data_IF_406217349279
#
_entry.id   IF_406217349279
#
_cell.length_a   1.000
_cell.length_b   1.000
_cell.length_c   1.000
_cell.angle_alpha   90.00
_cell.angle_beta   90.00
_cell.angle_gamma   90.00
#
_symmetry.space_group_name_H-M   'P 1'
#
loop_
_entity.id
_entity.type
_entity.pdbx_description
1 polymer ?
#
# COMPACT_ATOMS: atom_id res chain seq x y z
N UNK A 1 -16.22 10.31 19.66
CA UNK A 1 -16.56 10.70 18.24
C UNK A 1 -15.09 10.84 17.67
N UNK A 2 -14.94 9.17 16.77
CA UNK A 2 -13.44 9.07 15.88
C UNK A 2 -13.36 9.75 15.15
N UNK A 3 -12.52 10.70 14.87
CA UNK A 3 -12.21 11.82 13.95
C UNK A 3 -11.34 10.94 12.62
N UNK A 4 -11.91 11.45 11.59
CA UNK A 4 -11.66 11.26 10.00
C UNK A 4 -9.89 11.66 10.31
N UNK A 5 -9.14 10.77 9.63
CA UNK A 5 -8.21 11.51 8.79
C UNK A 5 -8.21 12.31 7.50
N UNK A 6 -7.75 13.90 7.91
CA UNK A 6 -7.70 14.39 6.15
C UNK A 6 -5.88 13.80 5.44
N UNK A 7 -6.85 13.19 4.61
CA UNK A 7 -5.50 12.53 3.63
C UNK A 7 -5.70 13.01 2.18
N UNK A 8 -4.33 13.17 2.02
CA UNK A 8 -4.35 14.05 0.56
C UNK A 8 -3.08 13.44 -0.55
N UNK A 9 -3.67 13.04 -1.36
CA UNK A 9 -2.68 12.27 -2.52
C UNK A 9 -2.16 13.45 -3.18
N UNK A 10 -0.62 13.16 -2.99
CA UNK A 10 0.70 13.82 -3.57
C UNK A 10 1.38 12.74 -5.37
N UNK A 11 0.82 13.32 -6.16
CA UNK A 11 1.48 12.34 -7.45
C UNK A 11 2.70 13.23 -7.28
N UNK A 12 3.93 12.04 -7.68
CA UNK A 12 5.67 12.28 -7.32
C UNK A 12 6.19 11.40 -8.64
N UNK A 13 6.81 11.54 -8.82
CA UNK A 13 8.15 10.68 -9.81
C UNK A 13 7.19 10.08 -11.22
N UNK A 14 7.36 9.03 -11.50
CA UNK A 14 6.51 8.69 -12.66
C UNK A 14 4.93 8.12 -12.42
N UNK A 15 4.70 7.80 -11.54
CA UNK A 15 3.62 6.60 -10.51
C UNK A 15 3.57 6.64 -9.30
N UNK A 16 4.72 7.29 -8.33
CA UNK A 16 4.21 7.44 -7.20
C UNK A 16 3.27 7.73 -7.03
N UNK A 17 2.53 7.83 -5.29
CA UNK A 17 2.00 8.51 -4.84
C UNK A 17 2.43 8.50 -3.04
N UNK A 18 2.75 9.85 -2.96
CA UNK A 18 3.04 10.20 -1.38
C UNK A 18 1.55 10.15 -0.92
N UNK A 19 1.35 9.99 0.51
CA UNK A 19 -0.06 10.37 1.08
C UNK A 19 0.41 11.26 2.54
N UNK A 20 -0.05 12.32 2.40
CA UNK A 20 0.05 13.26 3.47
C UNK A 20 -1.47 13.64 4.04
N UNK A 21 -1.31 13.24 5.25
CA UNK A 21 -2.54 13.27 6.57
C UNK A 21 -2.53 14.04 7.43
N UNK A 22 -3.10 14.16 8.18
CA UNK A 22 -3.79 15.14 9.52
C UNK A 22 -4.67 14.45 9.90
N UNK A 23 -4.53 14.27 11.38
CA UNK A 23 -5.46 14.19 12.76
C UNK A 23 -5.73 15.46 13.12
N UNK A 24 -7.24 16.11 12.61
CA UNK A 24 -7.61 17.13 13.02
C UNK A 24 -8.01 17.75 14.72
N UNK A 25 -7.60 17.23 15.11
CA UNK A 25 -7.98 17.22 16.42
C UNK A 25 -6.53 17.81 17.79
N UNK A 26 -5.28 16.87 17.21
CA UNK A 26 -3.89 17.12 17.82
C UNK A 26 -3.20 18.28 16.75
N UNK A 27 -3.72 17.91 15.15
CA UNK A 27 -3.10 18.90 14.82
C UNK A 27 -2.22 18.55 14.03
N UNK A 28 -1.51 16.80 14.48
CA UNK A 28 -0.50 15.69 13.42
C UNK A 28 -0.33 15.72 12.13
N UNK A 29 0.42 16.04 11.51
CA UNK A 29 0.42 16.09 10.02
C UNK A 29 1.57 14.92 10.21
N UNK A 30 1.47 13.62 8.97
CA UNK A 30 2.04 12.63 8.86
C UNK A 30 1.95 12.47 7.09
N UNK A 31 3.46 12.21 6.76
CA UNK A 31 3.57 12.17 5.39
C UNK A 31 4.46 10.22 5.18
N UNK A 32 3.58 9.62 4.56
CA UNK A 32 3.89 8.21 4.02
C UNK A 32 4.58 7.88 2.74
N UNK A 33 5.37 7.08 3.06
CA UNK A 33 6.59 7.02 2.33
C UNK A 33 7.00 8.11 1.28
N UNK A 34 7.59 9.52 1.77
CA UNK A 34 8.06 10.44 0.52
C UNK A 34 9.17 10.30 -0.55
N UNK A 35 8.70 9.73 -1.30
CA UNK A 35 10.02 9.35 -2.75
C UNK A 35 10.63 10.64 -2.50
N UNK A 36 10.09 12.31 -2.73
CA UNK A 36 11.20 13.12 -2.95
C UNK A 36 10.63 14.26 -1.64
N UNK A 37 10.97 15.39 -1.72
CA UNK A 37 10.69 16.42 -0.50
C UNK A 37 9.61 17.65 -1.48
N UNK A 38 10.63 17.69 -2.39
CA UNK A 38 9.73 19.20 -2.50
C UNK A 38 8.29 19.36 -3.07
N UNK A 39 7.88 18.04 -3.71
CA UNK A 39 6.22 18.66 -3.90
C UNK A 39 5.33 18.33 -2.46
N UNK A 40 5.83 17.36 -1.51
CA UNK A 40 5.91 17.16 -0.26
C UNK A 40 5.31 18.63 1.07
N UNK A 41 6.23 19.02 1.47
CA UNK A 41 6.60 20.35 1.46
C UNK A 41 5.76 21.17 0.83
N UNK A 42 5.45 21.52 -0.64
CA UNK A 42 5.04 22.55 -1.31
C UNK A 42 2.93 22.73 -1.32
N UNK A 43 2.99 20.94 -1.23
CA UNK A 43 1.30 21.15 -0.59
C UNK A 43 1.45 21.08 1.14
N UNK A 44 1.71 21.13 1.40
CA UNK A 44 1.76 20.92 2.84
C UNK A 44 2.29 22.80 3.27
N UNK A 45 2.71 23.39 2.72
CA UNK A 45 2.73 25.03 3.00
C UNK A 45 1.46 25.12 2.59
N UNK A 46 0.99 24.80 1.29
CA UNK A 46 -0.02 25.14 0.74
C UNK A 46 -1.26 25.09 1.30
N UNK A 47 -1.58 24.09 2.68
CA UNK A 47 -2.60 23.97 3.54
C UNK A 47 -2.09 24.38 4.87
N UNK A 48 -0.87 25.48 5.03
CA UNK A 48 -0.42 25.62 6.29
C UNK A 48 -0.87 24.26 7.10
N UNK A 49 0.19 23.21 6.82
CA UNK A 49 0.22 22.24 7.83
C UNK A 49 1.77 21.64 7.78
N UNK A 50 1.90 21.66 9.37
CA UNK A 50 3.29 21.57 9.48
C UNK A 50 3.60 19.98 10.49
N UNK A 51 4.57 19.60 8.90
CA UNK A 51 4.67 18.32 9.56
C UNK A 51 5.13 17.58 10.11
N UNK A 52 5.04 16.76 11.03
CA UNK A 52 5.23 16.26 12.55
C UNK A 52 6.00 14.86 12.25
N UNK A 53 5.56 14.31 11.51
CA UNK A 53 6.19 12.88 11.10
C UNK A 53 6.24 12.21 9.88
N UNK A 54 7.10 11.40 9.37
CA UNK A 54 7.56 10.39 8.93
C UNK A 54 6.72 9.24 8.74
N UNK A 55 5.95 8.54 8.35
CA UNK A 55 5.75 7.10 8.21
C UNK A 55 6.34 6.07 7.06
N UNK A 56 7.13 5.63 7.29
CA UNK A 56 7.56 4.98 6.02
C UNK A 56 7.21 3.07 6.38
N UNK A 57 6.57 2.57 5.18
CA UNK A 57 6.05 1.29 5.20
C UNK A 57 7.47 0.11 4.69
N UNK A 58 8.72 0.76 4.12
CA UNK A 58 9.71 0.04 4.06
C UNK A 58 11.01 0.89 3.31
N UNK A 59 12.12 0.02 3.09
CA UNK A 59 13.31 0.96 2.72
C UNK A 59 13.97 1.34 0.98
N UNK A 60 13.01 0.43 -0.04
CA UNK A 60 13.07 1.12 -1.23
C UNK A 60 13.19 2.61 -1.45
N UNK A 61 14.09 3.31 -2.45
CA UNK A 61 14.91 4.50 -2.18
C UNK A 61 13.34 5.68 -2.91
N UNK A 62 12.37 5.03 -3.35
CA UNK A 62 11.07 5.98 -3.97
C UNK A 62 9.91 5.67 -2.76
N UNK A 63 10.25 5.58 -1.18
CA UNK A 63 9.23 5.64 -0.31
C UNK A 63 9.94 5.85 0.92
N UNK A 64 11.64 6.45 0.54
CA UNK A 64 12.64 6.62 1.65
C UNK A 64 13.02 8.27 1.32
N UNK A 65 13.38 8.58 0.02
CA UNK A 65 14.25 9.79 -0.23
C UNK A 65 13.97 10.58 0.00
N UNK A 66 12.91 11.06 -0.39
CA UNK A 66 12.49 12.78 0.97
C UNK A 66 12.56 12.80 2.51
N UNK A 67 12.96 12.02 3.25
CA UNK A 67 13.13 11.44 4.46
C UNK A 67 13.94 12.79 5.03
N UNK A 68 15.13 13.04 4.78
CA UNK A 68 16.28 13.73 5.22
C UNK A 68 16.02 14.99 4.93
N UNK A 69 15.43 14.97 3.66
CA UNK A 69 15.25 17.06 3.40
C UNK A 69 14.16 17.30 4.15
N UNK A 70 13.01 16.68 3.99
CA UNK A 70 12.20 16.92 4.99
C UNK A 70 11.95 16.87 6.16
N UNK A 71 13.00 16.06 7.21
CA UNK A 71 13.47 15.98 8.44
C UNK A 71 13.85 17.41 8.79
N UNK A 72 14.97 17.96 8.23
CA UNK A 72 16.08 19.09 7.83
C UNK A 72 15.05 20.40 8.03
N UNK A 73 13.70 20.28 6.61
CA UNK A 73 12.99 21.59 6.73
C UNK A 73 11.88 21.89 8.00
N UNK A 74 11.76 20.42 8.89
CA UNK A 74 10.43 20.64 9.83
C UNK A 74 10.84 19.91 10.72
N UNK A 75 11.89 18.88 11.24
CA UNK A 75 12.31 19.02 12.37
C UNK A 75 11.19 17.26 12.60
N UNK A 76 10.76 16.92 11.90
CA UNK A 76 9.95 16.13 11.70
C UNK A 76 9.99 14.71 12.44
N UNK A 77 9.18 13.60 13.16
CA UNK A 77 9.82 12.25 13.64
C UNK A 77 9.68 11.47 12.63
N UNK A 78 10.85 10.53 12.66
CA UNK A 78 10.78 9.20 11.23
C UNK A 78 10.49 8.47 11.82
N UNK A 79 9.78 7.37 11.65
CA UNK A 79 8.85 6.05 11.83
C UNK A 79 8.81 5.58 11.05
N UNK A 80 9.50 3.94 11.65
CA UNK A 80 9.67 2.83 10.14
C UNK A 80 9.94 1.62 10.65
N UNK A 81 9.75 0.72 9.95
CA UNK A 81 9.93 -0.79 10.08
C UNK A 81 10.92 -1.05 10.87
N UNK A 82 11.16 -1.83 12.11
CA UNK A 82 12.84 -2.18 13.10
C UNK A 82 13.24 -3.04 12.35
N UNK A 83 13.07 -3.90 12.01
CA UNK A 83 13.53 -4.50 10.61
C UNK A 83 14.39 -4.08 9.69
N UNK A 84 13.89 -2.92 9.32
CA UNK A 84 14.79 -2.11 7.91
C UNK A 84 15.37 -1.35 8.93
N UNK A 85 15.46 -0.82 10.03
CA UNK A 85 15.87 0.12 10.62
C UNK A 85 17.62 0.77 10.11
N UNK A 86 18.26 -0.05 9.40
CA UNK A 86 19.69 -0.05 8.82
C UNK A 86 19.11 0.52 7.71
N UNK A 87 18.49 0.38 7.04
CA UNK A 87 17.86 0.90 5.47
C UNK A 87 17.11 1.81 5.55
N UNK A 88 16.29 2.53 6.55
CA UNK A 88 15.79 3.81 6.29
C UNK A 88 16.61 4.82 7.28
N UNK A 89 16.89 5.92 6.24
CA UNK A 89 17.31 7.29 6.41
C UNK A 89 16.98 7.84 7.42
N UNK A 90 17.54 8.17 8.36
CA UNK A 90 17.10 8.82 9.66
C UNK A 90 15.71 8.49 10.64
N UNK A 91 15.74 7.11 10.41
CA UNK A 91 14.70 6.46 11.31
C UNK A 91 14.94 6.86 12.94
N UNK A 92 13.75 7.21 13.53
CA UNK A 92 14.21 7.35 15.36
C UNK A 92 12.83 6.41 15.71
N UNK A 93 11.82 6.33 14.90
CA UNK A 93 11.06 5.39 16.28
C UNK A 93 11.01 4.09 15.59
N UNK A 94 11.41 3.12 15.97
CA UNK A 94 11.32 1.88 15.47
C UNK A 94 10.02 1.52 15.66
N UNK A 95 9.26 0.41 14.82
CA UNK A 95 7.90 -0.19 15.36
C UNK A 95 8.19 -1.39 14.70
N UNK A 96 7.77 -2.70 15.31
CA UNK A 96 7.22 -4.03 14.72
C UNK A 96 5.86 -4.21 15.05
N UNK A 97 5.76 -5.80 14.79
CA UNK A 97 4.31 -6.76 14.16
C UNK A 97 3.83 -6.32 15.60
N UNK A 98 2.29 -6.24 15.29
CA UNK A 98 1.72 -5.66 16.26
C UNK A 98 1.53 -4.67 17.53
N UNK A 99 2.40 -3.63 16.93
CA UNK A 99 2.56 -2.49 18.05
C UNK A 99 1.22 -2.01 17.52
N UNK A 100 1.44 -0.43 18.40
CA UNK A 100 0.16 0.31 17.92
C UNK A 100 0.49 1.44 17.80
N UNK A 101 0.76 2.21 16.94
CA UNK A 101 1.48 3.64 16.76
C UNK A 101 0.31 4.59 16.93
N UNK A 102 0.46 5.66 18.09
CA UNK A 102 -0.11 6.71 18.12
C UNK A 102 0.37 7.92 17.19
N UNK A 103 -0.80 8.50 16.39
CA UNK A 103 -0.79 9.36 15.72
C UNK A 103 -1.37 10.46 16.06
N UNK A 104 -1.21 11.47 16.85
CA UNK A 104 -2.33 12.40 17.77
C UNK A 104 -3.46 11.44 18.50
N UNK A 105 -4.72 11.86 18.32
CA UNK A 105 -5.70 10.69 19.06
C UNK A 105 -6.17 9.97 17.82
N UNK A 106 -5.61 9.69 16.95
CA UNK A 106 -5.55 8.08 15.69
C UNK A 106 -5.00 7.25 15.91
N UNK A 107 -5.04 5.87 15.91
CA UNK A 107 -4.10 5.13 16.54
C UNK A 107 -3.60 3.80 15.20
N UNK A 108 -2.40 3.90 14.62
CA UNK A 108 -2.59 2.68 13.82
C UNK A 108 -1.89 1.60 14.63
N UNK A 109 -2.81 0.15 14.17
CA UNK A 109 -2.08 -1.34 14.27
C UNK A 109 -1.20 -1.19 13.28
N UNK A 110 0.00 -2.49 13.76
CA UNK A 110 1.20 -2.29 12.78
C UNK A 110 1.39 -3.50 12.35
N UNK A 111 1.48 -3.80 10.90
CA UNK A 111 1.66 -5.53 10.48
C UNK A 111 2.58 -5.17 10.12
N UNK A 112 3.71 -6.36 10.18
CA UNK A 112 5.18 -6.93 9.86
C UNK A 112 4.29 -8.12 8.21
N UNK A 113 4.57 -7.62 7.26
CA UNK A 113 4.19 -8.05 5.91
C UNK A 113 5.13 -8.09 4.81
N UNK A 114 6.52 -9.17 5.26
CA UNK A 114 7.37 -9.51 4.57
C UNK A 114 7.18 -9.91 2.77
N UNK A 115 7.91 -10.00 2.05
CA UNK A 115 7.49 -10.49 0.71
C UNK A 115 8.08 -9.04 -0.11
N UNK A 116 7.64 -8.40 -0.73
CA UNK A 116 8.11 -6.99 -1.29
C UNK A 116 9.69 -7.09 -0.57
N UNK A 117 9.30 -6.67 0.42
CA UNK A 117 10.93 -6.46 1.16
C UNK A 117 11.00 -7.27 2.52
N UNK A 118 11.88 -7.72 2.89
CA UNK A 118 12.34 -8.25 4.20
C UNK A 118 11.55 -7.84 5.48
N UNK A 119 11.97 -6.49 5.77
CA UNK A 119 11.27 -5.72 6.80
C UNK A 119 10.24 -4.67 6.56
N UNK A 120 9.17 -4.99 5.37
CA UNK A 120 7.81 -4.35 5.12
C UNK A 120 7.05 -4.44 5.92
N UNK A 121 6.75 -3.18 6.28
CA UNK A 121 5.28 -3.28 7.22
C UNK A 121 4.17 -2.63 7.13
N UNK A 122 2.55 -2.30 7.69
CA UNK A 122 1.36 -1.57 7.13
C UNK A 122 1.69 -0.86 8.60
N UNK A 123 0.38 0.26 8.10
CA UNK A 123 -0.39 1.05 9.44
C UNK A 123 -1.73 0.82 8.76
N UNK A 124 -2.46 0.58 9.82
CA UNK A 124 -3.79 -0.13 9.84
C UNK A 124 -4.84 1.08 10.58
N UNK A 125 -5.16 1.99 10.29
CA UNK A 125 -6.03 2.94 10.97
C UNK A 125 -7.46 2.45 11.02
N UNK A 126 -7.86 1.65 11.82
CA UNK A 126 -8.76 0.47 11.73
C UNK A 126 -10.13 1.93 11.84
N UNK A 127 -10.38 2.56 12.84
CA UNK A 127 -11.26 3.77 12.81
C UNK A 127 -11.28 4.88 12.23
N UNK A 128 -10.30 4.68 11.15
CA UNK A 128 -10.34 6.03 10.62
C UNK A 128 -10.74 5.27 8.78
N UNK A 129 -10.63 3.46 9.19
CA UNK A 129 -10.91 3.15 7.52
C UNK A 129 -9.90 2.97 6.71
N UNK A 130 -8.69 3.46 7.11
CA UNK A 130 -7.14 4.07 6.63
C UNK A 130 -5.92 2.66 6.57
N UNK A 131 -6.02 1.85 5.35
CA UNK A 131 -4.83 1.10 5.12
C UNK A 131 -3.75 1.39 4.57
N UNK A 132 -2.54 2.05 5.25
CA UNK A 132 -1.18 2.30 4.18
C UNK A 132 -0.46 1.03 4.18
N UNK A 133 -0.24 0.58 3.09
CA UNK A 133 0.53 -0.93 2.79
C UNK A 133 2.22 -0.82 2.13
N UNK A 134 1.77 0.25 1.58
CA UNK A 134 3.36 0.34 0.65
C UNK A 134 3.24 -0.24 -0.61
N UNK A 135 4.32 -0.70 -1.00
CA UNK A 135 4.19 -1.68 -1.82
C UNK A 135 3.78 -3.68 -1.89
N UNK A 136 2.32 -3.38 -1.13
CA UNK A 136 2.17 -5.14 -0.68
C UNK A 136 1.10 -5.28 -1.48
N UNK A 137 0.39 -4.02 -1.44
CA UNK A 137 -1.20 -4.21 -2.03
C UNK A 137 -1.22 -3.25 -2.98
N UNK A 138 -1.39 -3.35 -4.71
CA UNK A 138 -1.84 -2.92 -5.30
C UNK A 138 -3.08 -2.79 -5.79
N UNK A 139 -3.97 -1.62 -5.98
CA UNK A 139 -5.13 -2.02 -7.19
C UNK A 139 -5.23 -3.16 -8.01
N UNK A 140 -5.97 -4.12 -7.80
CA UNK A 140 -5.60 -5.22 -8.96
C UNK A 140 -4.92 -5.91 -9.14
N UNK A 141 -3.59 -6.08 -8.18
CA UNK A 141 -2.27 -6.28 -7.50
C UNK A 141 -1.45 -6.13 -6.58
N UNK A 142 -0.09 -6.88 -7.01
CA UNK A 142 0.44 -6.40 -5.42
C UNK A 142 2.20 -6.25 -5.85
N UNK A 143 3.01 -6.11 -5.02
CA UNK A 143 4.27 -5.83 -5.23
C UNK A 143 4.69 -6.96 -6.20
N UNK A 144 6.17 -6.40 -6.37
CA UNK A 144 7.06 -7.84 -7.02
C UNK A 144 7.70 -8.62 -5.65
N UNK A 145 7.93 -9.78 -5.86
CA UNK A 145 8.34 -10.43 -4.58
C UNK A 145 10.28 -10.31 -4.57
N UNK A 146 11.00 -9.42 -3.80
CA UNK A 146 12.10 -9.56 -4.45
C UNK A 146 12.99 -10.22 -3.31
N UNK A 147 12.94 -9.90 -1.83
CA UNK A 147 13.84 -10.52 -0.73
C UNK A 147 12.74 -11.87 -0.07
N UNK A 148 10.80 -11.91 -0.12
CA UNK A 148 10.73 -12.82 0.22
C UNK A 148 10.57 -13.66 -0.36
N UNK A 149 9.82 -14.85 0.54
CA UNK A 149 8.95 -16.33 -0.07
C UNK A 149 7.70 -16.08 -0.72
N UNK A 150 7.66 -17.26 -1.43
CA UNK A 150 5.91 -17.15 -1.76
C UNK A 150 5.26 -17.20 -0.20
N UNK A 151 5.47 -17.96 0.61
CA UNK A 151 4.70 -18.26 1.45
C UNK A 151 4.38 -17.31 2.92
N UNK A 152 5.55 -16.81 3.09
CA UNK A 152 5.71 -15.25 3.59
C UNK A 152 4.86 -13.87 3.18
N UNK A 153 4.93 -13.84 1.27
CA UNK A 153 3.98 -13.16 1.17
C UNK A 153 2.69 -13.09 0.94
N UNK A 154 1.96 -14.27 0.94
CA UNK A 154 0.58 -15.08 1.18
C UNK A 154 0.18 -14.69 2.08
N UNK A 155 1.00 -15.32 3.30
CA UNK A 155 0.59 -14.74 4.83
C UNK A 155 0.25 -13.31 5.15
N UNK A 156 1.23 -12.33 4.15
CA UNK A 156 0.72 -11.28 4.78
C UNK A 156 -0.07 -10.48 3.87
N UNK A 157 -0.21 -11.01 2.28
CA UNK A 157 -1.56 -10.64 2.13
C UNK A 157 -2.95 -10.97 2.54
N UNK A 158 -3.03 -12.55 3.24
CA UNK A 158 -4.25 -13.33 3.88
C UNK A 158 -4.80 -12.15 5.18
N UNK A 159 -3.00 -11.59 6.09
CA UNK A 159 -3.68 -11.03 7.12
C UNK A 159 -4.34 -9.65 6.79
N UNK A 160 -3.62 -9.08 5.39
CA UNK A 160 -4.46 -7.98 5.44
C UNK A 160 -5.62 -7.66 4.66
N UNK A 161 -6.17 -9.13 4.22
CA UNK A 161 -6.86 -9.28 3.63
C UNK A 161 -8.01 -9.86 5.07
N UNK A 162 -7.80 -9.90 5.90
CA UNK A 162 -8.40 -10.09 7.08
C UNK A 162 -9.20 -9.05 7.45
N UNK A 163 -8.33 -8.04 6.87
CA UNK A 163 -9.14 -6.45 7.33
C UNK A 163 -10.51 -6.10 7.16
N UNK A 164 -11.20 -4.99 7.47
CA UNK A 164 -13.02 -4.92 7.09
C UNK A 164 -12.89 -4.67 5.47
N UNK A 165 -14.07 -5.19 5.23
CA UNK A 165 -13.95 -4.37 3.70
C UNK A 165 -13.97 -3.32 2.99
N UNK A 166 -14.49 -2.24 4.08
CA UNK A 166 -14.94 -0.42 4.01
C UNK A 166 -13.56 0.06 3.79
N UNK A 167 -12.07 -1.01 4.81
CA UNK A 167 -11.05 -0.27 4.63
C UNK A 167 -10.01 0.28 3.10
N UNK A 168 -9.87 1.17 2.90
CA UNK A 168 -9.52 2.05 2.03
C UNK A 168 -7.61 2.08 1.78
N UNK A 169 -7.83 1.35 1.03
CA UNK A 169 -6.18 0.95 0.82
C UNK A 169 -5.05 2.11 0.15
N UNK A 170 -4.48 2.19 1.17
CA UNK A 170 -3.43 3.53 0.38
C UNK A 170 -2.23 2.92 0.11
N UNK A 171 -2.01 2.47 -1.06
CA UNK A 171 -0.98 1.94 -2.12
C UNK A 171 -0.09 3.24 -2.76
N UNK A 172 1.37 2.92 -2.72
CA UNK A 172 2.08 3.80 -3.18
C UNK A 172 2.12 4.41 -4.49
N UNK A 173 1.44 3.21 -5.66
CA UNK A 173 1.78 3.48 -7.31
C UNK A 173 0.55 3.57 -8.16
N UNK A 174 0.65 4.10 -8.89
CA UNK A 174 -0.62 3.67 -9.77
C UNK A 174 -0.38 2.98 -11.15
N UNK A 175 -0.53 1.75 -10.89
CA UNK A 175 -0.12 0.47 -11.80
C UNK A 175 -1.84 -0.09 -12.37
N UNK A 176 -2.54 0.52 -11.41
CA UNK A 176 -4.15 -0.45 -11.59
C UNK A 176 -4.56 -0.73 -13.41
N UNK A 177 -4.04 0.10 -13.63
CA UNK A 177 -4.09 -0.08 -15.20
C UNK A 177 -3.48 -1.43 -15.81
N UNK A 178 -2.29 -1.42 -15.71
CA UNK A 178 -1.47 -2.77 -15.98
C UNK A 178 -2.00 -3.76 -15.38
N UNK A 179 -2.03 -3.72 -14.12
CA UNK A 179 -2.79 -4.93 -13.27
C UNK A 179 -4.33 -5.22 -13.73
N UNK A 180 -4.79 -4.14 -14.23
CA UNK A 180 -6.11 -4.58 -14.65
C UNK A 180 -6.22 -5.58 -15.73
N UNK A 181 -5.05 -5.12 -16.87
CA UNK A 181 -5.38 -5.85 -18.26
C UNK A 181 -4.16 -7.32 -17.76
N UNK A 182 -3.70 -7.42 -16.91
CA UNK A 182 -2.96 -8.74 -16.36
C UNK A 182 -4.03 -9.68 -15.39
N UNK A 183 -4.99 -9.25 -15.45
CA UNK A 183 -5.79 -9.86 -13.84
C UNK A 183 -7.19 -10.56 -14.63
N UNK A 184 -7.78 -9.64 -15.55
CA UNK A 184 -8.64 -10.45 -16.60
C UNK A 184 -7.81 -11.62 -17.56
N UNK A 185 -6.75 -11.55 -17.32
CA UNK A 185 -6.18 -12.84 -17.91
C UNK A 185 -6.56 -14.51 -17.42
N UNK A 186 -6.64 -13.75 -16.34
CA UNK A 186 -6.01 -14.27 -14.66
C UNK A 186 -7.38 -15.17 -14.49
N UNK A 187 -8.93 -14.56 -14.37
CA UNK A 187 -10.34 -14.37 -14.19
C UNK A 187 -10.90 -13.99 -15.07
N UNK A 188 -11.03 -14.66 -16.24
CA UNK A 188 -11.90 -14.07 -17.39
C UNK A 188 -12.81 -14.33 -17.05
N UNK A 189 -14.21 -15.03 -16.41
CA UNK A 189 -15.11 -15.22 -16.22
C UNK A 189 -15.71 -14.00 -14.80
N UNK A 190 -14.87 -13.37 -14.28
CA UNK A 190 -15.16 -12.90 -13.01
C UNK A 190 -15.88 -11.06 -13.77
N UNK A 191 -16.92 -11.29 -13.58
CA UNK A 191 -17.62 -10.04 -13.89
C UNK A 191 -17.22 -8.65 -13.29
N UNK A 192 -17.27 -8.82 -11.99
CA UNK A 192 -17.12 -7.55 -11.17
C UNK A 192 -15.15 -6.70 -11.61
N UNK A 193 -14.68 -8.23 -12.09
CA UNK A 193 -12.88 -8.04 -12.28
C UNK A 193 -13.49 -6.72 -13.72
N UNK A 194 -14.40 -7.35 -14.56
CA UNK A 194 -14.83 -6.64 -16.00
C UNK A 194 -14.64 -5.63 -16.37
N UNK A 195 -16.48 -5.20 -15.12
CA UNK A 195 -16.83 -4.11 -14.72
C UNK A 195 -15.42 -2.96 -13.88
N UNK A 196 -14.77 -3.60 -13.36
CA UNK A 196 -13.78 -2.83 -12.85
C UNK A 196 -13.08 -2.12 -13.83
N UNK A 197 -12.15 -3.31 -14.37
CA UNK A 197 -10.98 -3.08 -15.80
C UNK A 197 -11.82 -1.81 -16.63
N UNK A 198 -12.94 -1.67 -17.09
CA UNK A 198 -13.54 -1.07 -17.63
C UNK A 198 -13.73 0.43 -16.91
N UNK A 199 -14.04 0.58 -15.58
CA UNK A 199 -14.37 2.07 -15.39
C UNK A 199 -12.57 2.54 -14.28
N UNK A 200 -11.59 1.37 -14.31
CA UNK A 200 -10.21 1.91 -14.88
C UNK A 200 -9.81 2.67 -15.94
N UNK A 201 -9.81 2.15 -16.84
CA UNK A 201 -9.45 2.48 -18.11
C UNK A 201 -10.17 3.60 -18.60
N UNK A 202 -11.71 3.64 -17.91
CA UNK A 202 -12.21 5.00 -18.25
C UNK A 202 -11.75 6.31 -17.41
N UNK A 203 -11.38 5.77 -16.00
CA UNK A 203 -11.12 6.82 -14.95
C UNK A 203 -9.40 7.08 -15.62
N UNK A 204 -8.53 6.24 -15.98
CA UNK A 204 -7.32 6.76 -16.68
C UNK A 204 -6.93 7.32 -17.80
N UNK A 205 -7.88 7.37 -19.16
CA UNK A 205 -8.62 7.95 -20.16
C UNK A 205 -8.94 9.43 -19.75
N UNK A 206 -9.18 9.75 -18.77
CA UNK A 206 -9.40 11.54 -17.69
C UNK A 206 -8.17 11.71 -17.22
N UNK A 207 -7.35 10.96 -17.00
CA UNK A 207 -6.13 11.55 -15.96
C UNK A 207 -6.45 11.48 -14.72
N UNK A 208 -7.77 10.62 -14.25
CA UNK A 208 -7.98 10.56 -12.91
C UNK A 208 -7.15 9.30 -12.14
N UNK A 209 -6.89 9.56 -11.04
CA UNK A 209 -6.23 7.84 -10.00
C UNK A 209 -7.57 7.69 -9.95
N UNK A 210 -7.09 6.15 -9.66
CA UNK A 210 -7.59 4.88 -9.20
C UNK A 210 -7.57 4.44 -7.36
N UNK A 211 -6.41 4.99 -7.36
CA UNK A 211 -6.20 4.91 -5.87
C UNK A 211 -6.63 6.00 -4.89
N UNK A 212 -7.23 6.07 -3.77
CA UNK A 212 -7.55 4.16 -3.00
C UNK A 212 -8.02 3.42 -3.34
N UNK A 213 -8.11 2.50 -3.25
CA UNK A 213 -9.40 1.43 -3.60
C UNK A 213 -9.75 1.19 -2.40
N UNK A 214 -10.96 -0.23 -2.63
CA UNK A 214 -11.70 -0.11 -1.32
C UNK A 214 -10.98 -2.02 -0.86
N UNK A 215 -10.52 -2.49 0.60
CA UNK A 215 -9.94 -3.82 0.41
C UNK A 215 -11.29 -4.63 -0.05
N UNK A 216 -12.54 -4.26 0.04
CA UNK A 216 -13.65 -5.41 -0.30
C UNK A 216 -13.90 -5.24 -1.81
N UNK A 217 -13.22 -4.35 -2.66
CA UNK A 217 -13.54 -4.44 -3.94
C UNK A 217 -12.01 -5.28 -4.19
N UNK A 218 -10.98 -5.55 -3.81
CA UNK A 218 -10.02 -5.89 -3.56
C UNK A 218 -9.67 -7.81 -3.67
N UNK A 219 -10.68 -7.70 -2.68
CA UNK A 219 -11.30 -9.38 -2.38
C UNK A 219 -11.81 -10.41 -3.16
N UNK A 220 -12.78 -9.28 -4.11
CA UNK A 220 -13.55 -9.77 -4.83
C UNK A 220 -13.12 -10.05 -6.38
N UNK A 221 -11.87 -8.78 -7.09
CA UNK A 221 -11.30 -9.00 -8.32
C UNK A 221 -9.75 -8.97 -8.24
N UNK A 222 -8.96 -8.66 -7.20
CA UNK A 222 -7.82 -9.11 -6.94
C UNK A 222 -7.19 -10.18 -7.36
N UNK A 223 -5.96 -10.90 -8.19
CA UNK A 223 -5.95 -12.22 -8.36
C UNK A 223 -5.45 -12.54 -7.45
N UNK A 224 -4.30 -11.92 -7.05
CA UNK A 224 -3.16 -12.02 -5.73
C UNK A 224 -4.06 -12.47 -4.47
N UNK A 225 -4.74 -11.43 -4.21
CA UNK A 225 -5.52 -11.84 -3.39
C UNK A 225 -6.49 -13.04 -2.97
N UNK A 226 -6.88 -13.57 -4.26
CA UNK A 226 -7.67 -14.78 -4.63
C UNK A 226 -7.05 -16.49 -4.57
N UNK A 227 -5.75 -16.55 -4.63
CA UNK A 227 -4.98 -17.74 -4.89
C UNK A 227 -5.47 -18.79 -4.21
N UNK A 228 -6.16 -19.00 -3.29
CA UNK A 228 -7.28 -20.02 -2.58
C UNK A 228 -8.34 -20.19 -2.80
N UNK A 229 -8.57 -19.19 -3.97
CA UNK A 229 -10.33 -19.73 -4.53
C UNK A 229 -10.23 -20.16 -5.96
N UNK A 230 -11.13 -21.74 -5.93
CA UNK A 230 -11.14 -22.78 -7.17
C UNK A 230 -10.87 -21.70 -8.54
N UNK A 231 -11.21 -20.47 -8.18
CA UNK A 231 -11.28 -19.75 -9.94
C UNK A 231 -10.10 -19.52 -10.28
N UNK A 232 -8.95 -18.81 -9.57
CA UNK A 232 -7.97 -18.80 -9.73
C UNK A 232 -7.04 -19.64 -10.07
N UNK A 233 -7.44 -20.96 -9.12
CA UNK A 233 -6.58 -21.98 -9.02
C UNK A 233 -6.79 -22.91 -9.87
N UNK A 234 -8.12 -22.67 -11.02
CA UNK A 234 -8.14 -23.40 -12.09
C UNK A 234 -7.61 -22.67 -13.22
N UNK A 235 -7.77 -21.68 -13.13
CA UNK A 235 -7.06 -20.39 -14.81
C UNK A 235 -5.51 -21.08 -14.27
N UNK A 236 -4.93 -20.88 -13.88
CA UNK A 236 -3.18 -20.98 -13.28
C UNK A 236 -2.98 -22.77 -13.65
N UNK A 237 -3.79 -23.85 -13.66
CA UNK A 237 -3.67 -24.96 -13.50
C UNK A 237 -3.24 -25.58 -12.29
N UNK A 238 -3.37 -25.10 -11.27
CA UNK A 238 -3.41 -25.67 -9.90
C UNK A 238 -4.55 -26.01 -8.75
N UNK A 239 -5.23 -26.72 -9.60
CA UNK A 239 -6.68 -26.58 -8.03
C UNK A 239 -5.99 -27.70 -6.79
N UNK A 240 -6.53 -27.23 -5.86
CA UNK A 240 -6.24 -27.89 -4.87
C UNK A 240 -5.05 -28.12 -4.23
N UNK A 241 -3.91 -26.77 -5.12
CA UNK A 241 -2.47 -26.51 -4.43
C UNK A 241 -2.86 -25.81 -3.43
N UNK A 242 -1.30 -25.87 -2.47
CA UNK A 242 -1.19 -24.72 -1.22
C UNK A 242 -1.50 -23.09 -1.98
N UNK A 243 -2.09 -22.23 -1.58
CA UNK A 243 -2.62 -21.02 -2.15
C UNK A 243 -1.22 -20.19 -2.17
N UNK A 244 -0.10 -20.41 -1.52
CA UNK A 244 0.77 -19.91 -1.54
C UNK A 244 1.92 -20.14 -3.07
N UNK A 245 1.68 -21.29 -3.33
CA UNK A 245 2.34 -21.89 -4.53
C UNK A 245 1.07 -21.02 -5.60
N UNK A 246 0.02 -21.06 -5.68
CA UNK A 246 -1.05 -20.27 -6.35
C UNK A 246 -0.77 -18.90 -6.68
N UNK A 247 -0.58 -18.24 -5.61
CA UNK A 247 0.31 -16.97 -5.29
C UNK A 247 1.41 -17.10 -6.08
N UNK A 248 2.48 -17.60 -6.31
CA UNK A 248 3.66 -17.64 -6.43
C UNK A 248 3.50 -17.55 -8.25
N UNK A 249 2.50 -18.62 -8.66
CA UNK A 249 2.52 -19.06 -10.09
C UNK A 249 1.83 -17.70 -10.61
N UNK A 250 0.40 -17.31 -10.00
CA UNK A 250 0.26 -15.86 -10.16
C UNK A 250 0.90 -14.84 -10.77
N UNK A 251 2.24 -14.80 -9.45
CA UNK A 251 3.08 -13.99 -9.21
C UNK A 251 4.42 -13.64 -10.38
N UNK A 252 4.74 -14.88 -10.96
CA UNK A 252 5.43 -15.25 -11.98
C UNK A 252 4.85 -15.09 -13.40
N UNK A 253 3.59 -15.29 -13.28
CA UNK A 253 3.43 -14.72 -14.84
C UNK A 253 3.04 -13.24 -14.86
N UNK A 254 2.81 -12.39 -13.74
CA UNK A 254 2.72 -11.32 -13.67
C UNK A 254 4.22 -10.48 -14.28
N UNK A 255 5.09 -11.30 -13.50
CA UNK A 255 6.98 -10.89 -13.97
C UNK A 255 6.72 -10.85 -15.50
N UNK A 256 6.43 -11.77 -16.11
CA UNK A 256 6.61 -12.03 -17.55
C UNK A 256 5.33 -11.84 -18.39
N UNK A 257 4.52 -10.95 -18.06
CA UNK A 257 3.41 -10.12 -18.80
C UNK A 257 3.94 -8.87 -19.37
N UNK A 258 3.55 -8.88 -20.47
CA UNK A 258 4.28 -7.66 -21.77
C UNK A 258 2.99 -6.94 -22.19
#
# INVERSE_FOLDING_TARGET
MSTSLEIVRIPVLSDNYVWLMREPQSGCVGVVDPAVAGPVLAEADKRRWKITHILNTHHHGDHVGGNMEIKQATGCTIVGPKRDRARIPGIEVEIDDGERYRFGEAEAEVFFIPGHTSGHIAYAFRDQRALFCGDTIFALGCGKMFEGTPQQFWHSLERLRALPDDMRVYCAHEYTQSNARFAVTIETDNKQLMARRDSVDAARARGEATVPSLLGEEKQTNPFLRADLPGVQKAVGMIGKDPALVFAEVRHRKDVFR
#
